data_IF_592203290332
#
_entry.id   IF_592203290332
#
_cell.length_a   1.000
_cell.length_b   1.000
_cell.length_c   1.000
_cell.angle_alpha   90.00
_cell.angle_beta   90.00
_cell.angle_gamma   90.00
#
_symmetry.space_group_name_H-M   'P 1'
#
loop_
_entity.id
_entity.type
_entity.pdbx_description
1 polymer ?
#
# COMPACT_ATOMS: atom_id res chain seq x y z
N UNK A 1 -52.26 -36.22 45.27
CA UNK A 1 -51.61 -35.01 45.12
C UNK A 1 -50.69 -35.05 44.32
N UNK A 2 -50.72 -34.61 42.76
CA UNK A 2 -49.55 -35.20 41.74
C UNK A 2 -48.92 -34.14 41.53
N UNK A 3 -47.18 -33.85 41.94
CA UNK A 3 -45.82 -33.41 41.87
C UNK A 3 -45.83 -33.00 40.43
N UNK A 4 -46.52 -31.85 39.64
CA UNK A 4 -45.71 -31.19 38.65
C UNK A 4 -44.04 -30.77 38.76
N UNK A 5 -42.86 -31.80 37.96
CA UNK A 5 -42.02 -31.31 38.22
C UNK A 5 -41.73 -30.57 37.04
N UNK A 6 -41.48 -29.60 36.78
CA UNK A 6 -41.26 -28.58 35.52
C UNK A 6 -39.73 -28.33 35.54
N UNK A 7 -39.38 -29.31 34.50
CA UNK A 7 -38.01 -29.06 33.62
C UNK A 7 -37.73 -27.58 33.45
N UNK A 8 -36.88 -26.86 33.17
CA UNK A 8 -36.32 -25.61 33.29
C UNK A 8 -35.31 -25.82 31.99
N UNK A 9 -35.27 -25.90 30.78
CA UNK A 9 -34.01 -26.10 30.06
C UNK A 9 -33.21 -24.73 29.80
N UNK A 10 -31.92 -25.54 30.34
CA UNK A 10 -30.43 -24.62 30.63
C UNK A 10 -30.02 -24.16 29.02
N UNK A 11 -30.09 -23.36 28.51
CA UNK A 11 -29.84 -23.19 27.51
C UNK A 11 -28.68 -22.68 27.26
N UNK A 12 -27.52 -23.42 26.91
CA UNK A 12 -25.60 -22.80 27.27
C UNK A 12 -25.52 -21.71 25.83
N UNK A 13 -25.82 -20.25 26.05
CA UNK A 13 -25.41 -19.25 25.05
C UNK A 13 -23.88 -19.57 25.58
N UNK A 14 -23.46 -19.90 23.74
CA UNK A 14 -21.75 -20.03 23.88
C UNK A 14 -21.25 -18.72 23.41
N UNK A 15 -20.83 -17.93 23.85
CA UNK A 15 -20.35 -16.58 23.69
C UNK A 15 -19.27 -16.71 22.73
N UNK A 16 -19.53 -16.33 21.32
CA UNK A 16 -17.84 -16.67 20.81
C UNK A 16 -17.55 -14.92 20.81
N UNK A 17 -16.63 -15.47 21.57
CA UNK A 17 -15.74 -14.24 21.80
C UNK A 17 -14.73 -14.13 20.51
N UNK A 18 -15.00 -13.05 20.02
CA UNK A 18 -14.28 -12.67 19.01
C UNK A 18 -13.05 -11.99 19.17
N UNK A 19 -11.86 -12.24 19.37
CA UNK A 19 -10.85 -11.73 19.95
C UNK A 19 -10.35 -10.40 19.06
N UNK A 20 -10.67 -9.70 19.40
CA UNK A 20 -9.83 -7.89 18.85
C UNK A 20 -8.62 -8.24 18.32
N UNK A 21 -7.97 -8.53 16.85
CA UNK A 21 -6.74 -8.24 16.68
C UNK A 21 -5.75 -6.61 17.13
N UNK A 22 -4.72 -7.11 18.08
CA UNK A 22 -3.47 -6.10 18.61
C UNK A 22 -3.29 -5.48 17.47
N UNK A 23 -3.96 -4.08 17.81
CA UNK A 23 -3.26 -2.85 16.77
C UNK A 23 -2.33 -1.92 16.55
N UNK A 24 -1.49 -3.07 18.34
CA UNK A 24 -0.48 -1.77 18.64
C UNK A 24 0.54 -2.20 17.86
N UNK A 25 1.30 -0.78 17.12
CA UNK A 25 2.77 -1.08 16.46
C UNK A 25 3.94 -1.49 17.18
N UNK A 26 4.80 -2.07 17.10
CA UNK A 26 5.62 -2.81 18.73
C UNK A 26 7.28 -2.11 17.94
N UNK A 27 7.66 -1.94 18.70
CA UNK A 27 9.82 -1.60 18.03
C UNK A 27 9.72 -2.87 17.38
N UNK A 28 9.28 -4.39 17.36
CA UNK A 28 9.25 -5.80 16.87
C UNK A 28 8.91 -5.44 15.53
N UNK A 29 8.13 -4.59 15.61
CA UNK A 29 7.06 -5.01 13.95
C UNK A 29 7.65 -3.62 13.05
N UNK A 30 8.26 -2.77 13.35
CA UNK A 30 8.95 -1.85 13.29
C UNK A 30 10.37 -2.43 12.33
N UNK A 31 10.42 -3.37 13.00
CA UNK A 31 12.09 -4.52 12.01
C UNK A 31 11.84 -5.32 11.32
N UNK A 32 10.15 -5.64 10.98
CA UNK A 32 9.60 -6.36 9.57
C UNK A 32 9.93 -6.18 8.12
N UNK A 33 9.50 -6.89 7.59
CA UNK A 33 9.32 -6.61 6.10
C UNK A 33 7.48 -6.69 5.97
N UNK A 34 6.73 -6.16 5.24
CA UNK A 34 5.25 -6.50 4.98
C UNK A 34 5.47 -7.87 3.52
N UNK A 35 4.87 -8.54 3.96
CA UNK A 35 4.48 -9.33 2.59
C UNK A 35 3.18 -9.20 2.03
N UNK A 36 2.64 -9.07 0.97
CA UNK A 36 1.55 -8.54 -0.10
C UNK A 36 1.67 -9.96 -0.73
N UNK A 37 0.20 -11.09 -0.01
CA UNK A 37 0.25 -12.11 -1.13
C UNK A 37 -0.68 -11.77 -2.01
N UNK A 38 -0.26 -11.63 -3.06
CA UNK A 38 -1.60 -11.43 -4.09
C UNK A 38 -2.06 -12.23 -4.94
N UNK A 39 -3.27 -12.49 -5.62
CA UNK A 39 -3.58 -13.69 -6.77
C UNK A 39 -2.29 -13.74 -8.05
N UNK A 40 -1.59 -13.02 -7.79
CA UNK A 40 -0.39 -12.95 -9.53
C UNK A 40 0.56 -13.17 -9.18
N UNK A 41 1.05 -12.90 -7.44
CA UNK A 41 2.51 -13.48 -6.65
C UNK A 41 2.79 -12.48 -5.82
N UNK A 42 3.85 -13.16 -4.52
CA UNK A 42 4.08 -12.35 -3.33
C UNK A 42 5.11 -11.12 -3.92
N UNK A 43 4.49 -10.18 -2.82
CA UNK A 43 5.89 -8.78 -3.23
C UNK A 43 5.84 -8.33 -1.80
N UNK A 44 7.30 -8.02 -1.70
CA UNK A 44 7.53 -7.87 -0.31
C UNK A 44 8.09 -6.25 -0.17
N UNK A 45 7.48 -6.10 1.10
CA UNK A 45 8.15 -4.26 1.10
C UNK A 45 8.85 -4.28 2.35
N UNK A 46 9.58 -2.94 2.21
CA UNK A 46 10.60 -2.69 3.47
C UNK A 46 9.94 -1.72 3.68
N UNK A 47 9.23 -0.78 4.54
CA UNK A 47 8.79 -0.02 5.71
C UNK A 47 10.04 0.92 5.52
N UNK A 48 10.24 2.37 5.47
CA UNK A 48 10.76 3.81 5.84
C UNK A 48 10.81 3.99 6.83
N UNK A 49 12.20 4.21 7.77
CA UNK A 49 12.53 4.94 9.24
C UNK A 49 11.79 5.93 9.33
N UNK A 50 12.37 7.04 8.37
CA UNK A 50 12.23 8.29 7.99
C UNK A 50 10.62 8.54 7.55
N UNK A 51 9.56 7.99 7.58
CA UNK A 51 8.34 8.35 7.59
C UNK A 51 7.62 7.67 8.70
N UNK A 52 7.81 7.74 9.82
CA UNK A 52 7.35 7.22 10.88
C UNK A 52 5.77 6.87 11.04
N UNK A 53 4.68 7.62 10.26
CA UNK A 53 3.39 8.11 10.42
C UNK A 53 3.08 7.41 9.60
N UNK A 54 3.32 7.32 8.00
CA UNK A 54 2.70 6.01 6.83
C UNK A 54 3.49 4.95 7.58
N UNK A 55 4.68 4.90 7.95
CA UNK A 55 5.54 3.30 8.51
C UNK A 55 4.55 2.82 9.33
N UNK A 56 3.95 3.28 10.60
CA UNK A 56 3.18 2.83 11.87
C UNK A 56 1.95 2.78 11.22
N UNK A 57 0.92 3.57 10.45
CA UNK A 57 -0.08 3.46 10.25
C UNK A 57 -0.71 1.81 9.17
N UNK A 58 0.47 1.50 7.82
CA UNK A 58 0.79 0.90 7.61
C UNK A 58 0.90 -0.74 8.29
N UNK A 59 1.37 -0.28 8.97
CA UNK A 59 1.80 -1.58 10.16
C UNK A 59 0.48 -2.38 10.76
N UNK A 60 0.28 -1.28 11.21
CA UNK A 60 -1.21 -1.37 12.36
C UNK A 60 -2.55 -1.74 11.08
N UNK A 61 -2.60 -1.15 9.76
CA UNK A 61 -3.37 -2.43 8.91
C UNK A 61 -2.93 -3.79 8.74
N UNK A 62 -1.98 -3.21 8.72
CA UNK A 62 -1.56 -5.36 8.22
C UNK A 62 -1.89 -6.15 9.47
N UNK A 63 -1.57 -5.40 10.80
CA UNK A 63 -1.78 -6.32 12.02
C UNK A 63 -3.30 -6.60 12.02
N UNK A 64 -4.33 -5.88 11.69
CA UNK A 64 -5.72 -6.35 12.21
C UNK A 64 -6.16 -6.81 10.63
N UNK A 65 -5.67 -6.94 9.71
CA UNK A 65 -5.83 -7.60 8.61
C UNK A 65 -6.92 -7.27 7.64
N UNK A 66 -6.87 -5.84 8.05
CA UNK A 66 -7.70 -4.91 7.09
C UNK A 66 -7.02 -4.75 5.34
N UNK A 67 -5.34 -5.13 4.71
CA UNK A 67 -5.38 -5.27 3.27
C UNK A 67 -5.93 -6.68 3.09
N UNK A 68 -6.46 -7.90 3.78
CA UNK A 68 -6.81 -9.24 3.58
C UNK A 68 -7.64 -9.23 2.09
N UNK A 69 -7.88 -9.31 1.37
CA UNK A 69 -9.09 -9.22 0.23
C UNK A 69 -9.41 -8.35 -0.20
N UNK A 70 -8.02 -7.12 -0.10
CA UNK A 70 -8.47 -6.06 -0.76
C UNK A 70 -7.69 -6.10 -2.79
N UNK A 71 -8.48 -5.39 -3.37
CA UNK A 71 -8.41 -5.18 -4.13
C UNK A 71 -7.36 -4.39 -4.97
N UNK A 72 -6.79 -4.00 -6.18
CA UNK A 72 -5.64 -2.97 -6.75
C UNK A 72 -6.93 -2.75 -7.46
N UNK A 73 -7.39 -1.76 -7.39
CA UNK A 73 -8.96 -1.01 -7.88
C UNK A 73 -8.78 -0.14 -9.13
N UNK A 74 -7.23 -0.05 -9.20
CA UNK A 74 -6.81 0.88 -10.36
C UNK A 74 -5.48 0.92 -10.65
N UNK A 75 -5.35 0.53 -11.76
CA UNK A 75 -3.99 -0.28 -12.70
C UNK A 75 -4.05 0.66 -13.50
N UNK A 76 -2.53 1.27 -14.07
CA UNK A 76 -2.35 2.05 -14.83
C UNK A 76 -0.43 1.14 -15.45
N UNK A 77 -0.39 0.76 -16.64
CA UNK A 77 1.07 0.66 -17.05
C UNK A 77 1.79 1.76 -17.22
N UNK A 78 2.92 1.84 -16.87
CA UNK A 78 3.83 2.58 -17.25
C UNK A 78 3.82 3.39 -16.26
N UNK A 79 3.07 3.48 -15.21
CA UNK A 79 2.84 4.22 -13.99
C UNK A 79 2.57 3.78 -12.67
N UNK A 80 1.41 3.04 -12.56
CA UNK A 80 1.50 2.30 -10.65
C UNK A 80 0.43 1.58 -10.71
N UNK A 81 0.36 0.66 -9.40
CA UNK A 81 -0.89 -0.12 -9.29
C UNK A 81 -1.19 0.51 -7.80
N UNK A 82 -2.95 0.61 -8.14
CA UNK A 82 -3.50 0.98 -6.47
C UNK A 82 -4.09 0.56 -6.03
N UNK A 83 -4.03 0.20 -4.98
CA UNK A 83 -4.74 -0.74 -3.57
C UNK A 83 -5.15 0.23 -2.44
N UNK A 84 -5.97 -0.64 -1.43
CA UNK A 84 -5.85 -0.36 -0.18
C UNK A 84 -7.68 0.98 0.44
N UNK A 85 -8.66 1.03 -0.85
CA UNK A 85 -9.48 1.75 -1.01
C UNK A 85 -10.63 0.73 -0.14
N UNK A 86 -11.68 1.45 1.09
CA UNK A 86 -12.00 0.72 1.57
C UNK A 86 -13.22 0.78 1.57
N UNK A 87 -13.74 1.49 0.17
CA UNK A 87 -15.19 1.82 -0.78
C UNK A 87 -15.28 0.21 -2.08
N UNK A 88 -14.02 -0.37 -1.90
CA UNK A 88 -14.12 -1.37 -3.29
C UNK A 88 -15.04 -2.15 -2.78
N UNK A 89 -15.57 -2.82 -3.96
CA UNK A 89 -16.06 -4.16 -3.97
C UNK A 89 -15.20 -5.59 -2.73
N UNK A 90 -15.76 -5.63 -1.76
CA UNK A 90 -15.18 -6.77 -0.53
C UNK A 90 -14.36 -5.76 0.00
N UNK A 91 -13.97 -4.88 0.18
CA UNK A 91 -13.51 -4.00 1.35
C UNK A 91 -14.79 -4.34 2.78
N UNK A 92 -13.91 -4.39 3.92
CA UNK A 92 -14.28 -4.24 5.03
C UNK A 92 -15.18 -2.47 5.11
N UNK A 93 -16.32 -2.41 5.29
CA UNK A 93 -17.08 -1.17 5.16
C UNK A 93 -16.34 -0.12 6.23
N UNK A 94 -15.57 -0.56 7.33
CA UNK A 94 -14.89 0.39 8.22
C UNK A 94 -13.14 0.41 8.08
N UNK A 95 -13.19 0.59 7.14
CA UNK A 95 -11.76 1.37 7.02
C UNK A 95 -11.62 2.63 7.26
N UNK A 96 -10.23 3.42 7.61
CA UNK A 96 -9.87 3.95 7.59
C UNK A 96 -10.16 5.63 7.14
N UNK A 97 -11.19 6.54 7.73
CA UNK A 97 -11.28 7.30 7.11
C UNK A 97 -10.56 8.59 7.36
N UNK A 98 -9.66 8.70 8.43
CA UNK A 98 -8.27 9.47 8.34
C UNK A 98 -7.69 10.02 7.63
N UNK A 99 -6.49 11.28 7.46
CA UNK A 99 -5.48 11.57 6.76
C UNK A 99 -4.50 11.65 7.23
N UNK A 100 -3.67 11.18 6.85
CA UNK A 100 -2.05 11.71 7.73
C UNK A 100 -1.01 12.33 7.07
N UNK A 101 -1.35 13.54 7.98
CA UNK A 101 0.12 14.32 7.52
C UNK A 101 1.32 14.08 6.32
N UNK A 102 1.62 15.04 5.85
CA UNK A 102 2.59 14.90 4.52
C UNK A 102 4.22 14.50 5.32
N UNK A 103 4.64 13.42 4.89
CA UNK A 103 6.19 12.96 5.48
C UNK A 103 7.18 12.79 4.33
N UNK A 104 7.25 14.24 3.03
CA UNK A 104 8.26 14.23 2.85
C UNK A 104 9.90 14.49 2.52
N UNK A 105 10.29 13.46 2.00
CA UNK A 105 12.21 13.09 2.34
C UNK A 105 12.89 13.13 1.01
N UNK A 106 13.60 14.06 1.40
CA UNK A 106 14.58 13.64 0.32
C UNK A 106 15.51 12.73 -0.66
N UNK A 107 15.52 11.46 0.36
CA UNK A 107 15.93 9.98 0.20
C UNK A 107 14.54 9.44 -0.43
N UNK A 108 13.67 9.57 -0.63
CA UNK A 108 12.43 8.85 -0.72
C UNK A 108 11.89 9.72 -2.01
N UNK A 109 12.00 9.43 -3.43
CA UNK A 109 11.33 9.93 -4.14
C UNK A 109 10.67 8.49 -5.27
N UNK A 110 9.86 8.95 -6.38
CA UNK A 110 9.19 7.89 -7.04
C UNK A 110 10.14 7.17 -8.05
N UNK A 111 11.29 6.64 -7.31
CA UNK A 111 11.24 5.59 -8.42
C UNK A 111 10.99 4.55 -8.61
N UNK A 112 10.81 3.28 -9.46
CA UNK A 112 10.19 2.23 -9.73
C UNK A 112 10.59 1.44 -8.45
N UNK A 113 9.53 0.52 -7.99
CA UNK A 113 9.20 -0.42 -6.61
C UNK A 113 9.15 0.54 -5.42
N UNK A 114 8.41 1.68 -5.10
CA UNK A 114 8.68 2.16 -4.16
C UNK A 114 7.04 2.59 -3.88
N UNK A 115 6.47 2.16 -2.62
CA UNK A 115 5.23 2.31 -1.96
C UNK A 115 5.00 3.74 -1.55
N UNK A 116 3.81 4.42 -2.33
CA UNK A 116 3.55 6.28 -1.62
C UNK A 116 2.53 6.11 -1.39
N UNK A 117 1.61 6.78 -0.02
CA UNK A 117 0.20 7.08 -0.04
C UNK A 117 -0.62 7.59 -0.84
N UNK A 118 -1.78 7.33 -1.49
CA UNK A 118 -2.73 7.90 -2.49
C UNK A 118 -3.53 9.06 -1.28
N UNK A 119 -3.30 9.79 -2.10
CA UNK A 119 -4.47 11.02 -1.16
C UNK A 119 -5.56 11.51 -2.69
N UNK A 120 -6.36 12.41 -1.83
CA UNK A 120 -7.23 13.13 -3.03
C UNK A 120 -6.66 14.63 -2.85
N UNK A 121 -7.26 15.54 -3.61
CA UNK A 121 -6.46 16.75 -3.46
C UNK A 121 -7.05 17.93 -2.29
N UNK A 122 -6.16 17.93 -1.94
CA UNK A 122 -6.12 18.69 -0.81
C UNK A 122 -5.00 20.01 -0.21
N UNK A 123 -5.04 21.20 0.11
CA UNK A 123 -4.27 21.86 0.41
C UNK A 123 -2.53 21.67 0.87
N UNK A 124 -2.73 20.55 1.96
CA UNK A 124 -1.46 20.00 3.43
C UNK A 124 -1.07 18.94 2.74
N UNK A 125 -1.99 18.56 1.17
CA UNK A 125 -0.91 16.73 1.07
C UNK A 125 -1.41 16.10 1.65
N UNK A 126 -1.94 16.07 2.67
CA UNK A 126 -2.39 15.01 3.51
C UNK A 126 -2.61 13.49 2.92
N UNK A 127 -2.73 12.57 3.17
CA UNK A 127 -1.89 11.10 2.69
C UNK A 127 -3.64 10.18 3.19
N UNK A 128 -4.47 10.03 2.10
CA UNK A 128 -5.24 8.80 2.51
C UNK A 128 -4.80 8.05 3.57
N UNK A 129 -5.71 7.59 5.16
CA UNK A 129 -5.09 6.78 5.77
C UNK A 129 -4.84 5.07 5.52
N UNK A 130 -5.54 4.65 4.17
CA UNK A 130 -5.24 3.38 4.15
C UNK A 130 -4.93 2.83 2.25
N UNK A 131 -5.34 4.37 1.62
CA UNK A 131 -5.14 3.91 0.02
C UNK A 131 -3.86 4.26 0.04
N UNK A 132 -3.13 3.11 -1.17
CA UNK A 132 -1.47 3.39 -1.27
C UNK A 132 -1.38 2.61 -2.80
N UNK A 133 -0.22 3.05 -3.36
CA UNK A 133 0.00 2.58 -4.55
C UNK A 133 2.04 2.66 -4.70
N UNK A 134 2.14 1.20 -5.50
CA UNK A 134 3.05 1.01 -6.08
C UNK A 134 3.99 1.07 -7.24
N UNK A 135 4.79 2.03 -7.11
CA UNK A 135 5.26 2.89 -8.64
C UNK A 135 5.88 1.94 -9.40
N UNK A 136 5.14 1.48 -10.68
CA UNK A 136 5.83 1.13 -11.98
C UNK A 136 6.33 1.82 -12.51
N UNK A 137 6.59 2.50 -13.09
CA UNK A 137 6.59 3.70 -14.24
C UNK A 137 7.44 3.22 -15.13
N UNK A 138 7.80 4.09 -15.55
CA UNK A 138 8.93 4.09 -17.33
C UNK A 138 10.09 4.59 -16.88
N UNK A 139 10.78 4.39 -17.85
CA UNK A 139 12.50 4.83 -17.75
C UNK A 139 12.17 6.00 -18.98
N UNK A 140 12.89 7.14 -18.46
CA UNK A 140 13.23 8.11 -18.84
C UNK A 140 14.58 8.51 -19.68
N UNK A 141 14.33 9.49 -20.72
CA UNK A 141 15.90 10.18 -21.40
C UNK A 141 15.81 11.19 -20.42
N UNK A 142 17.20 12.21 -20.78
CA UNK A 142 17.52 13.05 -20.45
C UNK A 142 16.18 14.12 -20.98
N UNK A 143 16.07 14.31 -22.28
CA UNK A 143 15.16 15.15 -23.27
C UNK A 143 13.78 15.28 -22.75
N UNK A 144 13.42 13.79 -21.86
CA UNK A 144 11.92 13.27 -21.48
C UNK A 144 11.74 13.70 -20.06
N UNK A 145 12.96 13.53 -19.59
CA UNK A 145 13.10 14.75 -18.23
C UNK A 145 13.21 16.32 -18.27
N UNK A 146 13.75 16.76 -19.29
CA UNK A 146 13.83 18.32 -19.57
C UNK A 146 12.10 18.41 -19.36
N UNK A 147 11.64 17.92 -20.53
CA UNK A 147 10.93 17.98 -21.11
C UNK A 147 9.52 18.28 -19.97
N UNK A 148 9.24 17.45 -19.11
CA UNK A 148 8.80 17.02 -17.65
C UNK A 148 9.47 18.31 -16.74
N UNK A 149 10.52 18.73 -17.03
CA UNK A 149 11.25 19.70 -15.97
C UNK A 149 10.21 21.23 -15.95
N UNK A 150 10.13 21.34 -17.52
CA UNK A 150 9.79 22.61 -18.13
C UNK A 150 8.04 22.69 -18.05
N UNK A 151 7.42 21.57 -18.73
CA UNK A 151 5.85 21.07 -18.87
C UNK A 151 5.46 20.89 -17.36
N UNK A 152 5.24 19.90 -16.50
CA UNK A 152 4.42 19.24 -15.76
C UNK A 152 4.78 19.93 -14.24
N UNK A 153 6.61 19.60 -13.76
CA UNK A 153 6.82 19.84 -12.92
C UNK A 153 7.33 21.34 -12.52
N UNK A 154 7.44 21.88 -13.27
CA UNK A 154 7.65 23.50 -13.23
C UNK A 154 9.39 24.04 -12.23
N UNK A 155 9.91 22.87 -11.88
CA UNK A 155 11.30 23.06 -11.37
C UNK A 155 12.36 21.67 -11.61
N UNK A 156 13.51 22.44 -11.51
CA UNK A 156 14.63 21.07 -11.78
C UNK A 156 14.38 19.68 -11.27
N UNK A 157 15.25 18.68 -11.48
CA UNK A 157 14.73 17.36 -11.06
C UNK A 157 16.23 17.09 -10.53
N UNK A 158 16.66 16.85 -9.40
CA UNK A 158 18.12 16.68 -8.65
C UNK A 158 18.95 15.34 -9.44
N UNK A 159 20.19 15.60 -9.95
CA UNK A 159 20.98 14.59 -10.62
C UNK A 159 21.16 13.29 -10.14
N UNK A 160 20.66 13.04 -8.74
CA UNK A 160 20.35 11.54 -8.31
C UNK A 160 19.31 10.92 -8.91
N UNK A 161 17.83 11.97 -8.69
CA UNK A 161 17.02 11.30 -9.08
C UNK A 161 17.16 10.68 -10.62
N UNK A 162 17.49 12.11 -11.82
CA UNK A 162 17.44 11.70 -12.69
C UNK A 162 18.67 10.64 -13.39
N UNK A 163 19.33 10.42 -12.49
CA UNK A 163 19.83 9.43 -12.54
C UNK A 163 19.58 7.62 -12.46
N UNK A 164 18.39 7.50 -11.37
CA UNK A 164 17.03 6.33 -11.35
C UNK A 164 16.71 6.59 -12.35
N UNK A 165 15.91 7.65 -12.63
CA UNK A 165 14.82 7.63 -13.55
C UNK A 165 14.93 7.02 -14.70
N UNK A 166 16.29 7.47 -15.10
CA UNK A 166 17.55 7.19 -16.55
C UNK A 166 17.44 5.36 -16.37
N UNK A 167 17.29 4.86 -15.72
CA UNK A 167 18.08 3.47 -15.36
C UNK A 167 17.36 2.69 -14.67
N UNK A 168 16.51 2.85 -13.44
CA UNK A 168 15.14 1.88 -12.93
C UNK A 168 13.55 2.65 -13.48
N UNK A 169 13.83 3.63 -13.86
CA UNK A 169 12.30 4.59 -14.09
C UNK A 169 12.01 5.05 -12.66
N UNK A 170 10.71 5.66 -13.46
CA UNK A 170 9.83 6.01 -12.06
C UNK A 170 8.64 7.02 -12.54
N UNK A 171 8.52 7.76 -11.69
CA UNK A 171 6.91 9.04 -11.86
C UNK A 171 7.65 9.98 -11.05
N UNK A 172 8.34 11.05 -11.91
CA UNK A 172 9.18 11.87 -11.05
C UNK A 172 8.17 13.01 -10.89
N UNK A 173 7.21 13.26 -11.48
CA UNK A 173 6.03 14.08 -11.45
C UNK A 173 5.14 14.42 -10.37
N UNK A 174 5.27 12.96 -9.33
CA UNK A 174 4.58 13.05 -8.01
C UNK A 174 6.01 13.41 -6.95
N UNK A 175 7.11 13.16 -6.89
CA UNK A 175 8.11 13.84 -6.01
C UNK A 175 7.70 15.06 -5.24
N UNK A 176 7.64 14.93 -4.30
CA UNK A 176 6.69 16.03 -2.82
C UNK A 176 5.49 16.47 -3.64
N UNK A 177 4.85 15.73 -3.78
CA UNK A 177 3.11 15.55 -4.16
C UNK A 177 2.63 14.51 -2.94
N UNK A 178 3.42 13.38 -3.03
CA UNK A 178 2.77 12.05 -2.43
C UNK A 178 3.93 11.51 -1.84
N UNK A 179 3.54 11.10 -0.41
CA UNK A 179 4.73 10.76 0.44
C UNK A 179 4.78 8.83 0.15
N UNK A 180 6.27 8.96 -0.28
CA UNK A 180 6.92 7.87 -0.70
C UNK A 180 7.30 7.17 0.88
N UNK A 181 6.99 5.82 1.55
CA UNK A 181 7.20 5.61 2.83
C UNK A 181 7.49 3.82 2.72
N UNK A 182 8.42 3.46 1.94
CA UNK A 182 8.96 2.41 1.55
C UNK A 182 9.18 1.84 0.40
N UNK A 183 10.12 0.37 0.08
CA UNK A 183 10.27 0.09 -1.42
C UNK A 183 10.11 -1.57 -1.28
N UNK A 184 9.57 -1.90 -2.80
CA UNK A 184 9.77 -3.88 -2.78
C UNK A 184 11.15 -4.26 -2.63
N UNK A 185 11.08 -5.13 -1.74
CA UNK A 185 12.56 -5.42 -1.78
C UNK A 185 12.92 -7.16 -2.35
N UNK A 186 11.54 -7.42 -2.68
CA UNK A 186 11.62 -8.64 -3.94
C UNK A 186 9.96 -8.47 -4.05
N UNK A 187 9.49 -9.25 -5.61
CA UNK A 187 8.94 -9.50 -6.41
C UNK A 187 8.07 -8.11 -6.73
N UNK A 188 9.21 -7.59 -7.73
CA UNK A 188 8.74 -6.44 -8.30
C UNK A 188 8.71 -6.73 -9.98
N UNK A 189 8.66 -7.83 -10.29
CA UNK A 189 8.38 -8.55 -11.56
C UNK A 189 6.93 -8.84 -11.12
N UNK A 190 6.23 -9.18 -10.32
CA UNK A 190 4.97 -9.29 -9.39
C UNK A 190 4.20 -8.09 -9.95
N UNK A 191 4.72 -6.90 -9.78
CA UNK A 191 3.91 -5.29 -9.39
C UNK A 191 3.90 -5.40 -10.92
N UNK A 192 5.37 -5.46 -11.79
CA UNK A 192 5.13 -5.74 -13.30
C UNK A 192 4.21 -6.29 -14.06
N UNK A 193 3.61 -7.46 -13.56
CA UNK A 193 2.43 -8.23 -14.49
C UNK A 193 1.20 -7.73 -14.03
N UNK A 194 1.36 -7.60 -12.41
CA UNK A 194 -0.28 -6.79 -12.02
C UNK A 194 -0.34 -5.25 -12.91
N UNK A 195 0.57 -4.52 -13.48
CA UNK A 195 0.48 -3.20 -14.38
C UNK A 195 0.01 -3.13 -15.45
N UNK A 196 0.65 -4.68 -15.92
CA UNK A 196 0.22 -4.81 -17.15
C UNK A 196 -1.36 -6.07 -17.45
N UNK A 197 -2.25 -6.29 -16.81
CA UNK A 197 -3.60 -6.41 -16.74
C UNK A 197 -4.08 -5.76 -17.64
N UNK A 198 -4.98 -6.14 -18.14
CA UNK A 198 -6.11 -5.64 -19.02
C UNK A 198 -6.90 -5.12 -18.52
N UNK A 199 -7.33 -3.60 -18.47
CA UNK A 199 -8.22 -2.89 -17.57
C UNK A 199 -9.22 -2.19 -18.10
N UNK A 200 -10.37 -1.62 -17.80
CA UNK A 200 -11.35 -0.74 -18.32
C UNK A 200 -11.23 0.72 -17.48
N UNK A 201 -11.25 1.45 -18.22
CA UNK A 201 -10.55 2.81 -16.89
C UNK A 201 -10.06 2.46 -15.70
N UNK A 202 -8.91 2.26 -15.99
CA UNK A 202 -7.67 2.12 -15.10
C UNK A 202 -7.98 0.90 -14.34
N UNK A 203 -9.22 0.36 -14.23
CA UNK A 203 -9.59 -0.64 -13.31
C UNK A 203 -9.49 -1.99 -13.82
N UNK A 204 -8.81 -3.42 -13.26
CA UNK A 204 -8.51 -4.35 -14.06
C UNK A 204 -9.69 -5.07 -14.19
N UNK A 205 -9.88 -5.85 -15.88
CA UNK A 205 -11.18 -6.32 -16.10
C UNK A 205 -11.33 -7.73 -15.31
N UNK A 206 -9.92 -8.18 -14.77
CA UNK A 206 -10.55 -9.18 -13.73
C UNK A 206 -9.91 -8.94 -12.18
N UNK A 207 -10.03 -8.97 -11.18
CA UNK A 207 -9.96 -8.44 -10.22
C UNK A 207 -8.46 -9.45 -9.95
N UNK A 208 -7.81 -8.43 -9.63
CA UNK A 208 -6.31 -8.48 -8.53
C UNK A 208 -6.85 -7.88 -7.55
N UNK A 209 -6.54 -9.28 -6.33
CA UNK A 209 -6.46 -8.84 -5.21
C UNK A 209 -4.84 -9.31 -4.42
N UNK A 210 -4.83 -8.57 -3.27
CA UNK A 210 -4.38 -8.89 -2.00
C UNK A 210 -5.04 -9.98 -1.18
N UNK A 211 -4.36 -11.15 -1.33
CA UNK A 211 -5.06 -12.24 -0.57
C UNK A 211 -4.73 -12.38 0.74
N UNK A 212 -3.53 -11.99 1.15
CA UNK A 212 -3.11 -12.01 2.37
C UNK A 212 -2.06 -10.95 2.40
N UNK A 213 -2.37 -10.12 3.93
CA UNK A 213 -1.11 -9.12 4.23
C UNK A 213 -0.50 -9.26 5.95
N UNK A 214 0.71 -9.73 6.13
CA UNK A 214 1.25 -10.13 7.06
C UNK A 214 3.04 -9.18 7.31
N UNK A 215 3.05 -9.35 8.86
CA UNK A 215 4.62 -9.15 9.14
C UNK A 215 5.42 -10.64 9.07
N UNK A 216 6.62 -10.27 7.87
CA UNK A 216 7.34 -11.52 7.87
C UNK A 216 9.15 -10.54 8.56
N UNK A 217 9.71 -11.76 9.19
CA UNK A 217 11.07 -11.54 9.26
C UNK A 217 11.86 -10.95 8.31
N UNK A 218 12.64 -9.35 8.50
CA UNK A 218 13.61 -8.90 7.21
C UNK A 218 14.64 -10.36 7.12
N UNK A 219 15.47 -10.12 5.72
CA UNK A 219 15.62 -11.49 5.11
C UNK A 219 16.88 -10.48 4.47
N UNK A 220 18.03 -10.26 4.10
CA UNK A 220 18.76 -10.28 3.49
C UNK A 220 18.73 -10.35 1.80
N UNK A 221 18.09 -10.09 1.37
CA UNK A 221 17.38 -10.29 -0.40
C UNK A 221 18.78 -10.10 -1.36
N UNK A 222 19.30 -10.45 -2.00
CA UNK A 222 20.48 -10.42 -2.98
C UNK A 222 19.56 -10.04 -4.59
N UNK A 223 19.89 -8.24 -4.56
CA UNK A 223 19.47 -7.81 -5.60
C UNK A 223 20.19 -8.93 -7.25
#
# INVERSE_FOLDING_TARGET
MKKIFLLIPFFFFATISFSQKDSTVTKKDRKRNVLLQTSMGDIIIRLSDSTPLHRDNFLKLVKVGFYDSILFHRVIKDFMIQGGDPTTKNAKADGPRYTIPAEFRKNLFHKKGVIAAARNNNPEKASSGSQFYITQGKIFTDAGLDSLEKGRIGKKIPEEYRAAYKTVGGTPHLDFDYTVYGEVVRGIETVDKIAAVPTNRDRPVTDVRIIKAKLIKRKKYKN
#
